data_IF_535186942775
#
_entry.id   IF_535186942775
#
_cell.length_a   1.000
_cell.length_b   1.000
_cell.length_c   1.000
_cell.angle_alpha   90.00
_cell.angle_beta   90.00
_cell.angle_gamma   90.00
#
_symmetry.space_group_name_H-M   'P 1'
#
loop_
_entity.id
_entity.type
_entity.pdbx_description
1 polymer ?
#
# COMPACT_ATOMS: atom_id res chain seq x y z
N UNK A 1 28.64 -9.77 6.05
CA UNK A 1 27.54 -10.74 5.15
C UNK A 1 28.16 -10.48 3.97
N UNK A 2 28.00 -11.94 3.21
CA UNK A 2 28.19 -12.14 1.90
C UNK A 2 27.03 -12.17 1.03
N UNK A 3 27.19 -11.10 -0.04
CA UNK A 3 26.23 -10.79 -1.24
C UNK A 3 25.04 -11.68 -1.53
N UNK A 4 25.83 -13.04 -1.94
CA UNK A 4 25.24 -14.01 -2.19
C UNK A 4 23.79 -14.82 -1.28
N UNK A 5 23.78 -14.63 -0.50
CA UNK A 5 22.80 -14.67 0.29
C UNK A 5 21.38 -13.80 0.75
N UNK A 6 21.67 -12.40 -0.44
CA UNK A 6 20.71 -11.96 -0.42
C UNK A 6 19.58 -12.33 -1.73
N UNK A 7 18.46 -12.57 -1.47
CA UNK A 7 17.49 -13.18 -2.24
C UNK A 7 17.30 -12.02 -3.18
N UNK A 8 17.38 -10.31 -2.74
CA UNK A 8 17.15 -9.76 -3.77
C UNK A 8 17.91 -8.43 -4.34
N UNK A 9 19.12 -8.85 -4.57
CA UNK A 9 20.05 -7.69 -5.04
C UNK A 9 19.80 -7.50 -6.19
N UNK A 10 18.86 -7.97 -7.16
CA UNK A 10 18.24 -7.56 -8.33
C UNK A 10 16.51 -7.76 -8.18
N UNK A 11 15.59 -7.15 -8.31
CA UNK A 11 14.33 -7.04 -8.18
C UNK A 11 13.30 -6.55 -9.35
N UNK A 12 12.93 -7.34 -10.00
CA UNK A 12 11.45 -7.05 -10.94
C UNK A 12 10.24 -7.48 -10.66
N UNK A 13 9.20 -6.37 -10.67
CA UNK A 13 7.65 -6.62 -10.36
C UNK A 13 7.30 -6.36 -11.70
N UNK A 14 6.19 -7.43 -11.97
CA UNK A 14 5.38 -7.15 -12.83
C UNK A 14 3.29 -7.56 -12.39
N UNK A 15 3.34 -6.09 -12.52
CA UNK A 15 1.69 -5.99 -12.14
C UNK A 15 0.80 -6.15 -13.72
N UNK A 16 -0.17 -7.47 -13.00
CA UNK A 16 -1.29 -7.50 -14.23
C UNK A 16 -2.75 -7.69 -14.05
N UNK A 17 -3.30 -6.98 -14.76
CA UNK A 17 -4.67 -6.92 -14.61
C UNK A 17 -5.91 -7.77 -14.23
N UNK A 18 -5.51 -9.66 -13.74
CA UNK A 18 -5.99 -10.27 -13.06
C UNK A 18 -5.49 -11.64 -12.89
N UNK A 19 -6.36 -12.43 -11.83
CA UNK A 19 -5.64 -13.50 -11.18
C UNK A 19 -5.37 -14.38 -12.72
N UNK A 20 -6.34 -14.48 -13.57
CA UNK A 20 -5.99 -15.34 -14.83
C UNK A 20 -4.59 -15.17 -15.66
N UNK A 21 -4.15 -13.58 -15.78
CA UNK A 21 -2.44 -13.35 -16.48
C UNK A 21 -2.05 -13.79 -15.65
N UNK A 22 -2.29 -13.24 -14.57
CA UNK A 22 -0.98 -13.53 -12.73
C UNK A 22 -0.38 -15.17 -12.90
N UNK A 23 -1.44 -16.33 -12.91
CA UNK A 23 -1.64 -17.55 -13.09
C UNK A 23 -0.82 -17.67 -14.71
N UNK A 24 -1.14 -17.49 -16.21
CA UNK A 24 -0.66 -17.41 -17.61
C UNK A 24 1.10 -16.75 -17.40
N UNK A 25 1.31 -15.44 -16.30
CA UNK A 25 2.64 -15.14 -16.30
C UNK A 25 3.69 -16.58 -15.49
N UNK A 26 2.98 -16.43 -14.41
CA UNK A 26 4.11 -17.67 -13.71
C UNK A 26 3.87 -18.73 -13.96
N UNK A 27 3.09 -19.35 -14.74
CA UNK A 27 3.52 -20.73 -15.79
C UNK A 27 4.09 -20.40 -16.94
N UNK A 28 4.75 -19.01 -16.98
CA UNK A 28 5.48 -18.91 -18.40
C UNK A 28 6.98 -18.78 -17.97
N UNK A 29 7.08 -18.33 -16.78
CA UNK A 29 8.57 -18.29 -15.82
C UNK A 29 8.70 -19.08 -15.50
N UNK A 30 7.74 -20.10 -14.81
CA UNK A 30 8.24 -21.06 -14.55
C UNK A 30 8.40 -22.28 -14.98
N UNK A 31 7.78 -23.00 -16.25
CA UNK A 31 8.27 -23.93 -17.45
C UNK A 31 8.20 -23.27 -18.49
N UNK A 32 7.93 -22.18 -19.07
CA UNK A 32 8.27 -21.94 -20.24
C UNK A 32 9.56 -20.54 -20.87
N UNK A 33 10.06 -20.97 -19.53
CA UNK A 33 11.23 -19.53 -19.55
C UNK A 33 12.47 -20.19 -20.28
N UNK A 34 13.30 -19.23 -21.30
CA UNK A 34 14.23 -19.90 -22.21
C UNK A 34 15.39 -19.03 -21.76
N UNK A 35 15.33 -18.64 -20.97
CA UNK A 35 16.72 -17.42 -19.91
C UNK A 35 17.27 -18.70 -19.22
N UNK A 36 18.82 -18.76 -19.40
CA UNK A 36 19.72 -19.86 -18.71
C UNK A 36 19.76 -19.16 -17.26
N UNK A 37 18.87 -18.74 -16.30
CA UNK A 37 19.08 -18.70 -15.28
C UNK A 37 18.27 -19.76 -14.35
N UNK A 38 18.84 -20.25 -13.06
CA UNK A 38 18.24 -21.32 -12.75
C UNK A 38 16.98 -21.08 -11.42
N UNK A 39 15.60 -21.55 -11.72
CA UNK A 39 14.89 -21.31 -10.76
C UNK A 39 15.16 -21.92 -9.38
N UNK A 40 15.10 -21.08 -8.27
CA UNK A 40 15.68 -21.75 -7.09
C UNK A 40 14.08 -21.93 -6.08
N UNK A 41 13.50 -21.11 -5.77
CA UNK A 41 12.43 -20.96 -5.04
C UNK A 41 11.29 -20.04 -5.61
N UNK A 42 9.67 -20.96 -5.28
CA UNK A 42 8.63 -20.50 -5.97
C UNK A 42 7.67 -19.89 -4.17
N UNK A 43 7.41 -18.93 -3.97
CA UNK A 43 6.47 -18.31 -3.11
C UNK A 43 5.65 -18.21 -3.60
N UNK A 44 3.84 -18.80 -3.74
CA UNK A 44 2.63 -18.40 -3.64
C UNK A 44 2.33 -17.50 -2.65
N UNK A 45 2.47 -16.54 -2.39
CA UNK A 45 1.41 -16.01 -1.20
C UNK A 45 0.18 -15.37 -1.68
N UNK A 46 -0.45 -15.74 -2.90
CA UNK A 46 -1.51 -15.92 -3.31
C UNK A 46 -2.40 -16.78 -2.71
N UNK A 47 -2.11 -17.63 -2.54
CA UNK A 47 -2.66 -18.76 -2.41
C UNK A 47 -2.47 -19.74 -1.35
N UNK A 48 -1.22 -18.77 -0.63
CA UNK A 48 -1.22 -19.09 0.96
C UNK A 48 -0.91 -17.90 1.36
N UNK A 49 -1.44 -16.58 1.60
CA UNK A 49 -1.38 -15.45 2.00
C UNK A 49 -0.62 -15.03 3.40
N UNK A 50 0.32 -14.44 3.77
CA UNK A 50 1.14 -14.16 4.93
C UNK A 50 -0.53 -13.55 5.75
N UNK A 51 0.64 -13.80 7.32
CA UNK A 51 -0.63 -13.05 8.21
C UNK A 51 -0.64 -11.72 8.60
N UNK A 52 0.07 -10.71 7.96
CA UNK A 52 0.17 -9.45 7.75
C UNK A 52 -1.07 -9.06 6.16
N UNK A 53 -1.48 -10.10 5.87
CA UNK A 53 -2.29 -9.71 4.56
C UNK A 53 -1.64 -9.50 3.01
N UNK A 54 -0.21 -9.53 3.09
CA UNK A 54 0.10 -9.51 2.54
C UNK A 54 -0.03 -10.80 0.87
N UNK A 55 -0.32 -10.22 -0.16
CA UNK A 55 -0.61 -11.03 -1.58
C UNK A 55 0.80 -10.65 -2.62
N UNK A 56 1.20 -12.19 -3.06
CA UNK A 56 2.03 -12.29 -4.20
C UNK A 56 2.39 -13.20 -4.51
N UNK A 57 2.99 -13.56 -5.72
CA UNK A 57 4.07 -14.42 -6.47
C UNK A 57 5.21 -14.31 -6.48
N UNK A 58 6.03 -14.87 -5.76
CA UNK A 58 7.74 -14.60 -5.91
C UNK A 58 8.31 -15.87 -6.16
N UNK A 59 8.92 -15.79 -7.84
CA UNK A 59 10.14 -16.69 -7.93
C UNK A 59 11.80 -16.16 -8.11
N UNK A 60 12.31 -16.89 -7.35
CA UNK A 60 13.96 -16.38 -7.30
C UNK A 60 14.70 -16.98 -8.46
N UNK A 61 15.03 -16.42 -8.88
CA UNK A 61 16.13 -17.08 -9.79
C UNK A 61 17.69 -17.16 -9.52
N UNK A 62 18.16 -18.40 -9.51
CA UNK A 62 19.90 -17.64 -9.55
C UNK A 62 20.65 -17.18 -11.26
N UNK A 63 21.11 -16.11 -10.98
CA UNK A 63 21.52 -15.58 -12.00
C UNK A 63 22.68 -16.38 -12.78
N UNK A 64 22.58 -16.77 -13.90
CA UNK A 64 23.59 -17.02 -15.18
C UNK A 64 23.34 -16.96 -16.50
N UNK A 65 24.91 -16.30 -17.08
CA UNK A 65 25.09 -15.26 -18.82
C UNK A 65 25.89 -15.31 -18.95
N UNK A 66 26.57 -16.55 -19.78
CA UNK A 66 27.82 -16.56 -19.92
C UNK A 66 28.50 -15.43 -20.42
N UNK A 67 27.69 -13.90 -20.90
CA UNK A 67 27.84 -13.24 -21.70
C UNK A 67 28.70 -11.80 -20.22
N UNK A 68 28.03 -12.23 -19.38
CA UNK A 68 28.04 -11.34 -18.19
C UNK A 68 28.50 -12.57 -17.19
N UNK A 69 29.76 -12.75 -16.74
CA UNK A 69 29.81 -13.89 -15.75
C UNK A 69 30.28 -13.43 -14.71
N UNK A 70 30.23 -11.79 -14.60
CA UNK A 70 30.73 -11.33 -12.97
C UNK A 70 29.40 -11.38 -12.43
N UNK A 71 28.50 -11.39 -12.70
CA UNK A 71 27.25 -11.74 -11.78
C UNK A 71 26.76 -12.96 -11.50
N UNK A 72 26.97 -14.44 -12.22
CA UNK A 72 26.53 -15.52 -11.99
C UNK A 72 26.98 -16.24 -10.77
N UNK A 73 25.79 -16.64 -9.97
CA UNK A 73 25.08 -16.93 -9.01
C UNK A 73 24.58 -15.97 -8.15
N UNK A 74 24.45 -15.22 -8.36
CA UNK A 74 23.75 -13.39 -7.72
C UNK A 74 22.31 -14.15 -7.43
N UNK A 75 21.30 -14.25 -6.81
CA UNK A 75 20.10 -14.19 -7.02
C UNK A 75 19.26 -12.65 -7.58
N UNK A 76 17.95 -13.21 -8.28
CA UNK A 76 17.00 -12.12 -9.02
C UNK A 76 15.78 -12.61 -8.46
N UNK A 77 14.94 -11.74 -7.93
CA UNK A 77 13.42 -11.76 -7.21
C UNK A 77 12.72 -11.58 -8.53
N UNK A 78 11.74 -12.40 -9.13
CA UNK A 78 10.36 -11.77 -9.67
C UNK A 78 9.12 -11.59 -8.87
N UNK A 79 8.76 -10.86 -8.88
CA UNK A 79 7.73 -10.49 -7.73
C UNK A 79 6.15 -10.15 -8.91
N UNK A 80 5.27 -11.22 -9.39
CA UNK A 80 4.27 -11.31 -9.54
C UNK A 80 2.67 -10.90 -8.84
N UNK A 81 2.22 -9.72 -9.40
CA UNK A 81 1.00 -9.70 -8.52
C UNK A 81 -0.13 -8.93 -9.48
N UNK A 82 -1.39 -8.91 -9.10
CA UNK A 82 -2.11 -8.60 -9.70
C UNK A 82 -2.47 -6.97 -9.31
N UNK A 83 -2.78 -5.90 -10.00
CA UNK A 83 -3.54 -4.63 -10.21
C UNK A 83 -3.75 -4.28 -8.50
N UNK A 84 -4.88 -5.16 -8.01
CA UNK A 84 -5.42 -5.01 -6.54
C UNK A 84 -4.31 -5.37 -5.58
N UNK A 85 -3.12 -6.22 -5.35
CA UNK A 85 -2.49 -7.22 -4.67
C UNK A 85 -1.31 -5.79 -4.79
N UNK A 86 -1.05 -4.83 -5.90
CA UNK A 86 -0.35 -4.05 -5.55
C UNK A 86 -0.54 -2.73 -5.18
N UNK A 87 -1.44 -2.70 -5.48
CA UNK A 87 -2.94 -1.48 -4.65
C UNK A 87 -2.80 -1.52 -2.94
N UNK A 88 -2.74 -2.89 -2.72
CA UNK A 88 -3.14 -2.88 -1.32
C UNK A 88 -1.34 -2.79 -0.92
N UNK A 89 -0.43 -3.23 -1.16
CA UNK A 89 1.13 -2.93 -0.76
C UNK A 89 1.61 -1.70 -0.90
N UNK A 90 1.28 -0.81 -1.86
CA UNK A 90 1.41 0.79 -2.13
C UNK A 90 0.91 1.16 -1.09
N UNK A 91 -0.73 0.89 -0.80
CA UNK A 91 -1.33 1.36 0.61
C UNK A 91 -0.44 1.45 2.10
N UNK A 92 0.00 -0.02 2.24
CA UNK A 92 0.84 -0.13 3.17
C UNK A 92 2.05 0.73 3.39
N UNK A 93 2.64 0.60 2.21
CA UNK A 93 3.77 1.61 2.31
C UNK A 93 3.93 3.03 2.43
N UNK A 94 2.59 3.37 1.59
CA UNK A 94 2.34 4.95 2.64
C UNK A 94 2.17 5.00 3.79
N UNK A 95 0.96 4.06 4.32
CA UNK A 95 0.88 4.16 5.63
C UNK A 95 1.92 3.97 6.87
N UNK A 96 3.27 3.49 6.47
CA UNK A 96 4.55 2.84 7.07
C UNK A 96 5.32 4.15 6.79
N UNK A 97 5.07 4.63 5.57
CA UNK A 97 5.52 5.64 5.45
C UNK A 97 5.23 7.63 6.00
N UNK A 98 3.84 7.47 5.63
CA UNK A 98 3.38 8.86 6.30
C UNK A 98 3.04 8.73 7.97
N UNK A 99 2.71 7.71 8.36
CA UNK A 99 1.70 7.31 9.43
C UNK A 99 2.89 6.85 10.28
N UNK A 100 4.17 6.55 10.35
CA UNK A 100 5.08 6.51 10.98
C UNK A 100 4.69 4.63 11.05
N UNK A 101 3.97 3.93 10.20
CA UNK A 101 3.72 2.68 10.89
C UNK A 101 4.46 1.58 10.57
N UNK A 102 4.71 0.61 11.27
CA UNK A 102 6.01 -0.44 11.17
C UNK A 102 4.81 -1.70 10.48
N UNK A 103 3.85 -2.18 9.64
CA UNK A 103 3.29 -2.97 8.82
C UNK A 103 4.00 -3.88 8.94
N UNK A 104 4.73 -3.71 7.30
CA UNK A 104 6.05 -4.59 7.19
C UNK A 104 6.44 -5.25 7.94
N UNK A 105 6.89 -4.82 9.30
CA UNK A 105 7.77 -4.73 10.27
C UNK A 105 7.10 -5.88 11.51
N UNK A 106 5.79 -6.16 11.20
CA UNK A 106 5.08 -6.94 12.43
C UNK A 106 4.74 -6.15 13.81
N UNK A 107 4.98 -4.70 13.37
CA UNK A 107 5.34 -4.29 14.89
C UNK A 107 4.28 -2.61 14.64
N UNK A 108 3.18 -2.79 13.46
CA UNK A 108 2.20 -1.62 13.77
C UNK A 108 1.46 -1.62 15.14
N UNK A 109 0.31 -0.28 15.29
CA UNK A 109 -0.52 -0.23 16.21
C UNK A 109 -1.54 -1.29 15.67
N UNK A 110 -2.01 -2.06 16.65
CA UNK A 110 -2.70 -2.80 16.39
C UNK A 110 -4.24 -3.21 14.70
N UNK A 111 -4.50 -1.88 15.35
CA UNK A 111 -5.88 -1.37 14.58
C UNK A 111 -5.24 -1.05 12.61
N UNK A 112 -4.51 -0.29 12.72
CA UNK A 112 -3.93 -0.48 11.72
C UNK A 112 -3.27 -1.99 10.81
N UNK A 113 -2.96 -2.48 11.78
CA UNK A 113 -2.38 -4.56 11.28
C UNK A 113 -3.76 -4.98 11.09
N UNK A 114 -4.98 -4.79 11.83
CA UNK A 114 -6.30 -4.83 11.90
C UNK A 114 -6.79 -4.70 10.48
N UNK A 115 -6.94 -3.68 10.20
CA UNK A 115 -7.29 -2.78 8.91
C UNK A 115 -6.82 -3.35 7.40
N UNK A 116 -5.48 -3.53 7.72
CA UNK A 116 -5.06 -3.89 6.37
C UNK A 116 -5.51 -5.47 6.24
N UNK A 117 -5.28 -6.50 7.35
CA UNK A 117 -5.55 -7.78 6.97
C UNK A 117 -7.08 -7.87 6.41
N UNK A 118 -8.02 -7.23 7.24
CA UNK A 118 -9.14 -7.01 6.89
C UNK A 118 -9.44 -6.71 5.55
N UNK A 119 -9.23 -5.65 4.96
CA UNK A 119 -8.66 -5.03 3.67
C UNK A 119 -8.42 -6.45 2.53
N UNK A 120 -7.39 -7.11 2.90
CA UNK A 120 -6.30 -7.73 2.09
C UNK A 120 -7.23 -9.07 2.17
N UNK A 121 -7.88 -9.96 2.87
CA UNK A 121 -9.22 -10.53 2.96
C UNK A 121 -10.21 -10.14 2.25
N UNK A 122 -10.82 -8.80 2.41
CA UNK A 122 -12.27 -8.53 1.41
C UNK A 122 -11.81 -8.37 0.06
N UNK A 123 -10.40 -7.91 -0.55
CA UNK A 123 -10.11 -8.28 -1.87
C UNK A 123 -9.64 -9.71 -2.24
N UNK A 124 -9.34 -10.10 -1.34
CA UNK A 124 -9.21 -11.97 -1.65
C UNK A 124 -10.44 -12.43 -2.07
N UNK A 125 -11.44 -12.21 -1.22
CA UNK A 125 -12.95 -12.69 -1.90
C UNK A 125 -13.12 -11.88 -3.21
N UNK A 126 -12.95 -10.75 -3.66
CA UNK A 126 -13.32 -10.03 -4.74
C UNK A 126 -12.19 -10.67 -5.45
N UNK A 127 -11.08 -11.15 -5.59
CA UNK A 127 -10.09 -11.82 -6.33
C UNK A 127 -10.50 -13.20 -6.71
N UNK A 128 -11.18 -14.07 -6.18
CA UNK A 128 -11.78 -15.01 -5.56
C UNK A 128 -10.83 -16.45 -5.10
N UNK A 129 -9.55 -15.49 -4.19
CA UNK A 129 -8.62 -15.85 -3.82
C UNK A 129 -8.66 -16.02 -2.39
N UNK A 130 -7.97 -17.24 -1.60
CA UNK A 130 -7.65 -17.37 -0.24
C UNK A 130 -7.73 -16.55 0.54
N UNK A 131 -8.03 -16.46 2.27
CA UNK A 131 -7.37 -15.51 3.01
C UNK A 131 -6.82 -15.91 3.48
N UNK A 132 -6.10 -15.12 4.41
CA UNK A 132 -5.48 -15.61 5.37
C UNK A 132 -5.84 -16.13 6.96
N UNK A 133 -5.11 -17.56 6.93
CA UNK A 133 -5.33 -18.57 8.10
C UNK A 133 -6.27 -18.01 9.04
N UNK A 134 -5.99 -17.03 10.12
CA UNK A 134 -6.58 -16.71 11.19
C UNK A 134 -7.59 -15.95 10.85
N UNK A 135 -8.24 -15.73 9.29
CA UNK A 135 -9.63 -15.57 9.12
C UNK A 135 -10.71 -16.31 8.19
N UNK A 136 -9.87 -17.26 8.23
CA UNK A 136 -10.02 -18.55 7.24
C UNK A 136 -11.74 -19.21 7.89
N UNK A 137 -12.02 -18.96 8.84
CA UNK A 137 -13.19 -19.20 9.36
C UNK A 137 -14.41 -18.54 9.58
N UNK A 138 -13.80 -16.76 8.83
CA UNK A 138 -14.97 -15.97 9.01
C UNK A 138 -15.63 -15.75 7.46
N UNK A 139 -16.98 -15.60 7.86
CA UNK A 139 -17.81 -15.07 7.21
C UNK A 139 -16.82 -13.97 5.64
N UNK A 140 -17.33 -13.94 4.68
CA UNK A 140 -17.26 -12.50 4.31
C UNK A 140 -17.95 -11.08 4.46
N UNK A 141 -19.30 -11.29 5.00
CA UNK A 141 -19.95 -10.77 5.33
C UNK A 141 -19.27 -10.07 6.75
N UNK A 142 -18.60 -10.93 7.54
CA UNK A 142 -18.06 -10.15 8.78
C UNK A 142 -17.27 -9.67 8.40
N UNK A 143 -16.42 -10.19 7.59
CA UNK A 143 -15.11 -9.31 7.10
C UNK A 143 -15.06 -8.07 6.48
N UNK A 144 -16.00 -7.84 5.64
CA UNK A 144 -16.91 -6.62 5.09
C UNK A 144 -17.10 -5.40 6.18
N UNK A 145 -17.48 -6.25 7.33
CA UNK A 145 -18.44 -5.27 8.54
C UNK A 145 -17.78 -4.98 9.04
N UNK A 146 -16.42 -5.66 9.42
CA UNK A 146 -15.28 -5.02 10.52
C UNK A 146 -13.86 -4.29 9.55
N UNK A 147 -13.91 -4.79 8.57
CA UNK A 147 -13.02 -3.22 7.70
C UNK A 147 -14.08 -1.92 7.18
N UNK A 148 -15.45 -1.76 7.19
CA UNK A 148 -16.07 -1.03 7.10
C UNK A 148 -15.95 -0.56 8.55
N UNK A 149 -16.05 -0.74 9.86
CA UNK A 149 -15.90 -0.26 11.09
C UNK A 149 -14.59 0.54 11.40
N UNK A 150 -13.79 -0.13 10.63
CA UNK A 150 -12.04 -0.08 11.20
C UNK A 150 -11.66 1.32 10.19
N UNK A 151 -12.35 0.97 8.70
CA UNK A 151 -12.64 2.15 7.66
C UNK A 151 -12.71 3.43 8.73
N UNK A 152 -14.08 3.66 8.97
CA UNK A 152 -14.75 4.77 10.19
C UNK A 152 -13.79 5.18 11.74
N UNK A 153 -13.41 4.09 12.26
CA UNK A 153 -12.36 4.31 13.25
C UNK A 153 -10.94 5.23 12.93
N UNK A 154 -10.09 4.38 11.60
CA UNK A 154 -9.00 4.99 11.32
C UNK A 154 -9.37 6.36 10.01
N UNK A 155 -10.40 6.12 9.51
CA UNK A 155 -11.04 7.58 8.99
C UNK A 155 -9.90 7.10 7.55
N UNK A 156 -9.57 5.86 7.37
CA UNK A 156 -8.84 5.58 6.50
C UNK A 156 -8.50 6.19 4.89
N UNK A 157 -9.67 6.16 4.42
CA UNK A 157 -10.06 6.99 3.02
C UNK A 157 -10.31 8.46 2.80
N UNK A 158 -10.33 9.30 3.71
CA UNK A 158 -9.61 10.48 3.93
C UNK A 158 -8.41 10.89 4.70
N UNK A 159 -7.66 10.10 4.88
CA UNK A 159 -6.25 10.18 5.59
C UNK A 159 -4.86 9.63 4.11
N UNK A 160 -5.24 8.86 3.75
CA UNK A 160 -5.10 8.39 2.47
C UNK A 160 -5.27 9.40 0.97
N UNK A 161 -6.46 9.55 1.16
CA UNK A 161 -7.03 10.83 0.08
C UNK A 161 -5.99 12.00 0.08
N UNK A 162 -5.97 12.60 1.50
CA UNK A 162 -5.19 13.80 1.65
C UNK A 162 -4.05 13.34 1.56
N UNK A 163 -2.90 12.36 1.83
CA UNK A 163 -1.26 12.63 1.23
C UNK A 163 -1.40 12.44 -0.13
N UNK A 164 -2.21 11.51 -0.90
CA UNK A 164 -1.86 11.59 -2.42
C UNK A 164 -2.26 13.13 -2.46
N UNK A 165 -3.01 14.30 -2.22
CA UNK A 165 -3.02 15.31 -2.34
C UNK A 165 -2.20 16.36 -2.05
N UNK A 166 -1.97 16.05 -0.83
CA UNK A 166 -0.19 16.34 -0.27
C UNK A 166 1.19 15.95 -1.47
N UNK A 167 1.36 14.92 -1.77
CA UNK A 167 2.13 14.73 -2.34
C UNK A 167 2.38 15.06 -3.65
N UNK A 168 0.77 15.23 -4.21
CA UNK A 168 1.14 15.97 -5.62
C UNK A 168 1.05 17.52 -5.31
N UNK A 169 0.96 18.15 -4.22
CA UNK A 169 1.18 19.22 -4.33
C UNK A 169 2.54 19.79 -3.62
N UNK A 170 2.83 18.81 -2.79
CA UNK A 170 4.68 19.35 -2.56
C UNK A 170 5.40 18.64 -3.58
N UNK A 171 5.62 18.44 -5.02
CA UNK A 171 6.30 18.02 -5.86
C UNK A 171 5.99 19.11 -6.99
N UNK A 172 4.70 19.55 -6.96
CA UNK A 172 4.63 20.62 -7.92
C UNK A 172 4.81 22.16 -7.62
N UNK A 173 5.55 22.28 -6.51
CA UNK A 173 6.05 23.61 -6.10
C UNK A 173 7.09 24.08 -6.36
N UNK A 174 7.91 23.06 -7.30
CA UNK A 174 8.99 23.47 -8.08
C UNK A 174 10.17 23.96 -7.58
N UNK A 175 9.88 23.96 -6.30
CA UNK A 175 11.15 23.95 -4.94
C UNK A 175 11.97 22.96 -5.07
N UNK A 176 12.86 22.11 -4.75
CA UNK A 176 13.74 20.90 -4.86
C UNK A 176 12.77 20.21 -3.17
N UNK A 177 12.49 19.07 -3.92
CA UNK A 177 11.89 18.87 -2.91
C UNK A 177 12.47 18.19 -1.09
N UNK A 178 13.57 18.66 -1.22
CA UNK A 178 14.66 18.55 0.35
C UNK A 178 13.95 19.10 0.85
N UNK A 179 13.55 18.91 2.40
CA UNK A 179 13.26 19.36 2.98
C UNK A 179 12.22 18.43 3.87
N UNK A 180 11.46 19.25 4.85
CA UNK A 180 10.30 18.64 6.05
C UNK A 180 9.49 19.66 5.22
N UNK A 181 8.15 18.46 5.20
CA UNK A 181 6.75 18.67 5.26
C UNK A 181 5.62 18.88 6.50
N UNK A 182 4.84 19.70 7.07
CA UNK A 182 3.96 19.22 8.16
C UNK A 182 2.48 19.48 7.05
N UNK A 183 1.58 18.37 7.19
CA UNK A 183 0.89 18.05 6.60
C UNK A 183 -0.56 18.11 7.71
N UNK A 184 -1.29 18.66 7.60
CA UNK A 184 -2.38 19.07 8.60
C UNK A 184 -3.43 18.22 7.67
N UNK A 185 -4.05 17.66 8.37
CA UNK A 185 -5.48 17.06 7.64
C UNK A 185 -6.75 17.61 8.52
N UNK A 186 -7.60 18.79 8.30
CA UNK A 186 -8.69 18.69 9.27
C UNK A 186 -9.74 18.10 8.58
N UNK A 187 -9.97 17.10 9.47
CA UNK A 187 -11.31 15.96 8.79
C UNK A 187 -12.60 16.48 9.13
N UNK A 188 -12.81 17.77 10.07
CA UNK A 188 -14.41 18.30 10.08
C UNK A 188 -14.40 18.95 8.59
N UNK A 189 -12.90 19.88 8.55
CA UNK A 189 -13.47 20.98 7.65
C UNK A 189 -13.34 20.42 5.89
N UNK A 190 -12.51 19.18 6.06
CA UNK A 190 -11.82 18.09 4.99
C UNK A 190 -10.92 19.39 4.00
N UNK A 191 -10.00 19.97 5.08
CA UNK A 191 -8.71 21.09 4.30
C UNK A 191 -7.99 20.56 4.95
N UNK A 192 -6.70 20.59 3.90
CA UNK A 192 -5.56 20.10 4.24
C UNK A 192 -4.14 21.38 4.30
N UNK A 193 -3.38 21.42 4.89
CA UNK A 193 -2.60 22.25 5.24
C UNK A 193 -1.41 21.72 4.88
N UNK A 194 -0.52 22.40 4.10
CA UNK A 194 1.06 21.95 4.14
C UNK A 194 1.92 22.81 4.66
N UNK A 195 2.50 22.94 5.43
CA UNK A 195 3.98 23.92 6.10
C UNK A 195 5.00 23.15 5.12
N UNK A 196 6.08 23.85 4.78
CA UNK A 196 7.45 23.11 4.34
C UNK A 196 8.37 24.26 4.74
N UNK A 197 9.57 23.01 5.68
CA UNK A 197 10.74 23.56 5.73
C UNK A 197 12.05 23.20 5.18
N UNK A 198 13.10 24.06 5.42
CA UNK A 198 14.61 23.70 4.45
C UNK A 198 14.94 22.30 5.15
N UNK A 199 16.20 21.74 4.76
CA UNK A 199 16.42 20.89 5.84
C UNK A 199 17.29 20.85 7.46
N UNK A 200 17.88 22.50 7.16
CA UNK A 200 18.10 23.34 8.06
C UNK A 200 17.47 23.58 9.70
N UNK A 201 15.97 23.27 8.97
CA UNK A 201 14.57 23.78 9.98
C UNK A 201 14.13 22.71 10.68
N UNK A 202 14.94 21.39 10.83
CA UNK A 202 14.43 20.61 11.52
C UNK A 202 13.38 21.15 12.99
N UNK A 203 14.65 21.69 13.52
CA UNK A 203 13.90 22.16 15.05
C UNK A 203 12.89 22.48 14.52
N UNK A 204 12.52 23.69 14.00
CA UNK A 204 10.99 24.79 13.79
C UNK A 204 10.25 23.11 13.35
N UNK A 205 10.56 22.93 12.57
CA UNK A 205 9.55 21.27 11.87
C UNK A 205 8.99 20.95 13.37
N UNK A 206 9.78 20.29 13.63
CA UNK A 206 9.10 19.41 15.07
C UNK A 206 8.70 20.11 16.49
N UNK A 207 9.09 21.57 16.43
CA UNK A 207 8.02 21.87 16.98
C UNK A 207 6.90 22.34 16.50
N UNK A 208 7.02 22.78 15.65
CA UNK A 208 5.06 22.90 14.74
C UNK A 208 4.57 21.56 14.65
N UNK A 209 5.08 20.46 14.60
CA UNK A 209 4.37 19.67 14.08
C UNK A 209 3.92 18.96 15.49
N UNK A 210 4.86 18.86 16.73
CA UNK A 210 4.40 18.99 17.75
C UNK A 210 3.39 20.07 18.95
N UNK A 211 2.94 20.75 18.08
CA UNK A 211 2.00 21.79 19.09
C UNK A 211 0.56 21.16 17.74
N UNK A 212 0.94 20.72 16.47
CA UNK A 212 -0.46 20.08 16.41
C UNK A 212 -0.79 18.95 16.38
N UNK A 213 0.51 18.82 17.26
CA UNK A 213 0.24 17.06 17.70
C UNK A 213 -1.16 17.64 18.87
N UNK A 214 -0.08 18.47 19.80
CA UNK A 214 -0.63 18.37 21.08
C UNK A 214 -2.51 19.12 20.71
N UNK A 215 -2.43 19.85 19.99
CA UNK A 215 -4.19 20.22 19.47
C UNK A 215 -5.03 19.19 18.84
N UNK A 216 -4.05 17.80 18.16
CA UNK A 216 -5.06 16.77 18.26
C UNK A 216 -5.63 16.42 19.42
N UNK A 217 -4.31 16.00 20.52
CA UNK A 217 -4.78 15.16 21.64
C UNK A 217 -5.96 15.86 22.36
N UNK A 218 -6.27 17.52 22.30
CA UNK A 218 -7.07 18.42 22.98
C UNK A 218 -8.31 18.00 22.11
N UNK A 219 -8.38 17.23 21.57
CA UNK A 219 -9.64 16.67 20.60
C UNK A 219 -9.81 17.43 19.35
N UNK A 220 -9.05 18.58 18.51
CA UNK A 220 -9.30 18.94 17.43
C UNK A 220 -9.37 17.94 16.42
N UNK A 221 -10.19 17.69 15.66
CA UNK A 221 -10.60 17.17 14.25
C UNK A 221 -9.46 17.15 13.15
N UNK A 222 -7.99 17.25 13.63
CA UNK A 222 -6.76 17.42 12.92
C UNK A 222 -6.39 16.56 13.05
N UNK A 223 -5.46 16.07 12.08
CA UNK A 223 -4.42 14.75 12.09
C UNK A 223 -3.22 15.51 11.22
N UNK A 224 -2.13 15.89 12.07
CA UNK A 224 -0.63 16.15 11.71
C UNK A 224 -0.14 14.62 11.53
N UNK A 225 1.11 15.52 10.57
CA UNK A 225 2.28 14.53 10.15
C UNK A 225 3.24 14.93 9.41
N UNK A 226 4.47 14.67 10.05
CA UNK A 226 5.56 15.26 9.52
C UNK A 226 6.29 13.97 8.73
N UNK A 227 6.65 14.76 7.51
CA UNK A 227 7.59 13.99 6.29
C UNK A 227 8.68 14.67 5.99
N UNK A 228 9.86 13.83 5.92
CA UNK A 228 10.74 13.89 5.29
C UNK A 228 10.39 14.71 3.48
N UNK A 229 10.92 15.15 3.04
CA UNK A 229 10.74 15.59 1.65
C UNK A 229 10.98 13.86 1.01
N UNK A 230 12.03 13.65 0.86
CA UNK A 230 13.13 12.00 0.47
C UNK A 230 12.67 11.08 0.61
N UNK A 231 11.08 10.72 1.59
CA UNK A 231 10.19 9.65 1.89
C UNK A 231 8.88 10.19 0.94
N UNK A 232 8.77 11.67 0.30
CA UNK A 232 7.80 11.95 -0.71
C UNK A 232 8.02 11.17 -2.44
N UNK A 233 9.80 11.34 -2.12
CA UNK A 233 10.26 11.31 -3.62
C UNK A 233 10.50 9.67 -3.70
N UNK A 234 10.78 9.08 -2.25
CA UNK A 234 10.83 7.51 -2.74
C UNK A 234 9.92 6.96 -3.30
N UNK A 235 8.79 7.12 -2.40
CA UNK A 235 7.46 6.44 -2.93
C UNK A 235 6.63 6.88 -4.29
N UNK A 236 7.25 8.28 -4.93
CA UNK A 236 7.05 7.91 -6.10
C UNK A 236 7.73 7.19 -7.12
N UNK A 237 9.18 7.39 -6.68
CA UNK A 237 10.20 6.30 -7.30
C UNK A 237 9.92 4.92 -7.33
N UNK A 238 9.72 4.14 -6.00
CA UNK A 238 9.56 3.03 -5.69
C UNK A 238 8.14 2.60 -6.40
N UNK A 239 7.15 3.83 -6.53
CA UNK A 239 5.97 3.18 -7.71
C UNK A 239 5.42 4.59 -8.60
N UNK A 240 6.46 4.18 -9.47
CA UNK A 240 5.94 5.27 -10.54
C UNK A 240 4.07 5.48 -11.07
N UNK A 241 3.48 4.29 -10.59
CA UNK A 241 2.07 4.90 -10.96
C UNK A 241 1.77 5.03 -9.68
N UNK A 242 2.11 5.73 -8.41
CA UNK A 242 1.69 5.69 -6.71
C UNK A 242 0.30 6.16 -6.71
N UNK A 243 -0.06 7.22 -7.47
CA UNK A 243 -1.07 7.51 -7.71
C UNK A 243 -2.30 7.19 -8.08
N UNK A 244 -2.12 6.15 -9.25
CA UNK A 244 -3.13 4.82 -9.80
C UNK A 244 -3.44 4.00 -8.79
N UNK A 245 -1.87 3.62 -7.82
CA UNK A 245 -2.24 2.24 -6.96
C UNK A 245 -2.91 2.97 -5.76
N UNK A 246 -2.28 3.87 -5.64
CA UNK A 246 -3.82 4.92 -4.07
C UNK A 246 -5.14 4.82 -4.75
N UNK A 247 -5.39 5.38 -5.81
CA UNK A 247 -6.70 5.64 -6.06
C UNK A 247 -7.02 4.20 -6.44
N UNK A 248 -6.78 3.16 -7.01
CA UNK A 248 -7.27 2.06 -7.15
C UNK A 248 -7.50 1.22 -5.53
N UNK A 249 -6.62 1.54 -4.98
CA UNK A 249 -6.84 1.01 -2.99
C UNK A 249 -8.11 1.42 -2.78
N UNK A 250 -8.16 3.04 -2.94
CA UNK A 250 -9.24 3.74 -2.72
C UNK A 250 -10.58 3.13 -2.77
N UNK A 251 -10.40 2.68 -4.37
CA UNK A 251 -11.77 2.35 -5.01
C UNK A 251 -12.43 0.79 -4.45
N UNK A 252 -11.49 0.33 -4.11
CA UNK A 252 -12.22 -1.31 -3.65
C UNK A 252 -12.62 -0.93 -2.67
N UNK A 253 -11.91 -0.58 -1.35
CA UNK A 253 -12.25 0.28 -0.34
C UNK A 253 -13.34 1.00 -0.07
N UNK A 254 -13.81 1.82 -1.14
CA UNK A 254 -14.95 2.60 -1.51
C UNK A 254 -15.94 1.81 -2.03
N UNK A 255 -16.08 0.97 -2.40
CA UNK A 255 -16.93 -0.26 -3.35
C UNK A 255 -17.59 -0.93 -1.72
N UNK A 256 -15.98 -1.42 -1.03
CA UNK A 256 -16.96 -2.27 0.23
C UNK A 256 -17.60 -1.65 1.27
N UNK A 257 -17.03 -0.79 1.36
CA UNK A 257 -18.11 0.49 2.65
C UNK A 257 -19.14 0.89 2.08
N UNK A 258 -19.58 1.19 0.99
CA UNK A 258 -20.70 1.44 0.44
C UNK A 258 -21.88 0.47 0.22
N UNK A 259 -21.38 -1.43 -0.01
CA UNK A 259 -21.92 -1.87 0.24
C UNK A 259 -22.84 -2.08 1.42
N UNK A 260 -21.72 -2.27 2.72
CA UNK A 260 -21.82 -2.21 3.59
C UNK A 260 -23.00 -0.98 4.10
N UNK A 261 -22.91 0.34 4.10
CA UNK A 261 -24.00 1.47 4.20
C UNK A 261 -24.92 1.51 3.78
N UNK A 262 -25.37 0.99 2.22
CA UNK A 262 -26.56 0.19 2.17
C UNK A 262 -27.34 -0.74 2.53
N UNK A 263 -26.72 -1.70 2.74
CA UNK A 263 -27.23 -2.69 3.86
C UNK A 263 -28.19 -2.09 5.38
N UNK A 264 -27.34 -1.06 5.90
CA UNK A 264 -27.81 -0.69 7.01
C UNK A 264 -28.69 0.73 6.59
N UNK A 265 -29.08 0.88 5.51
CA UNK A 265 -29.69 2.57 5.35
C UNK A 265 -29.45 3.39 5.59
N UNK A 266 -27.86 3.35 5.78
CA UNK A 266 -26.74 4.66 6.22
C UNK A 266 -27.21 5.01 4.55
N UNK A 267 -27.60 6.91 4.60
CA UNK A 267 -27.04 7.43 3.10
C UNK A 267 -25.40 7.78 2.90
N UNK A 268 -25.21 7.62 1.93
CA UNK A 268 -23.95 7.67 1.06
C UNK A 268 -24.03 9.38 0.94
N UNK A 269 -23.82 10.07 2.23
CA UNK A 269 -24.08 11.21 2.14
C UNK A 269 -22.54 11.97 1.84
N UNK A 270 -21.47 11.55 2.12
CA UNK A 270 -19.85 11.90 1.73
C UNK A 270 -19.67 11.73 0.33
N UNK A 271 -19.49 12.85 -0.55
CA UNK A 271 -18.95 12.62 -1.58
C UNK A 271 -17.76 11.87 -2.09
N UNK A 272 -16.40 11.26 -0.92
CA UNK A 272 -15.81 10.06 -1.23
C UNK A 272 -16.70 8.97 -1.63
N UNK A 273 -18.07 8.83 -1.26
CA UNK A 273 -18.78 7.49 -1.65
C UNK A 273 -19.28 7.76 -2.57
N UNK A 274 -19.47 8.68 -3.27
CA UNK A 274 -20.74 8.97 -4.49
C UNK A 274 -20.78 7.97 -5.65
N UNK A 275 -18.97 7.99 -5.97
CA UNK A 275 -18.39 7.46 -7.22
C UNK A 275 -17.81 5.78 -7.52
N UNK A 276 -18.42 5.01 -6.46
CA UNK A 276 -17.73 3.77 -6.10
C UNK A 276 -18.97 2.68 -6.25
N UNK A 277 -19.67 2.95 -6.70
CA UNK A 277 -20.98 1.71 -7.25
C UNK A 277 -20.58 0.48 -7.96
N UNK A 278 -19.83 0.66 -8.70
CA UNK A 278 -19.62 -0.77 -9.65
C UNK A 278 -18.45 -0.94 -9.39
N UNK A 279 -18.36 -2.77 -8.99
CA UNK A 279 -17.11 -3.62 -8.87
C UNK A 279 -15.99 -3.04 -9.71
N UNK A 280 -14.95 -2.91 -8.75
CA UNK A 280 -14.05 -2.06 -9.75
C UNK A 280 -13.86 -2.79 -10.62
N UNK A 281 -13.37 -2.34 -12.41
CA UNK A 281 -12.66 -3.33 -12.93
C UNK A 281 -10.99 -3.79 -13.09
N UNK A 282 -10.56 -4.95 -12.97
CA UNK A 282 -9.25 -5.20 -13.23
C UNK A 282 -9.14 -5.22 -14.43
N UNK A 283 -8.89 -3.98 -15.28
CA UNK A 283 -8.57 -3.34 -16.63
C UNK A 283 -7.06 -4.35 -16.88
#
# INVERSE_FOLDING_TARGET
MSLDRMQDIAGLRAVVSSMRRLRMLREAYENKSRFSHELRSIHDYVMTPKDDGYRSIHLVYRYENSKVPGYNGLHVELQFRTQVQHAWATAVETVDTFFNQAIKAGRADRRWGEFFQLASAAFASIEQTPVQDQLRSETESSIRERLFRAEADLNVLMRLKGIIVAADKIHGMGKSPTGYHLIVLDTSRRVLNIKSFSNDQLEAATEAYSLEEYRAAQGQSIDPVLVAGGSVEQLRQTYPNYFLDATTFLNYLRYICNFERRGRGLAIRDAEYRRGFARPRSR
#
